data_IF_655300994170
#
_entry.id   IF_655300994170
#
_cell.length_a   1.000
_cell.length_b   1.000
_cell.length_c   1.000
_cell.angle_alpha   90.00
_cell.angle_beta   90.00
_cell.angle_gamma   90.00
#
_symmetry.space_group_name_H-M   'P 1'
#
loop_
_entity.id
_entity.type
_entity.pdbx_description
1 polymer ?
#
# COMPACT_ATOMS: atom_id res chain seq x y z
N UNK A 1 35.54 8.27 24.20
CA UNK A 1 34.85 9.14 24.75
C UNK A 1 35.92 10.11 25.33
N UNK A 2 36.93 11.47 25.36
CA UNK A 2 37.31 11.56 25.87
C UNK A 2 37.57 12.38 27.99
N UNK A 3 37.56 11.66 28.67
CA UNK A 3 37.16 12.29 29.72
C UNK A 3 37.27 13.64 30.42
N UNK A 4 38.37 14.61 29.68
CA UNK A 4 38.63 15.99 29.86
C UNK A 4 37.16 16.68 29.37
N UNK A 5 36.51 16.36 27.96
CA UNK A 5 35.26 16.43 27.51
C UNK A 5 34.14 16.00 28.52
N UNK A 6 33.98 15.11 29.08
CA UNK A 6 32.87 14.57 29.61
C UNK A 6 32.87 14.91 31.33
N UNK A 7 33.66 15.16 31.24
CA UNK A 7 33.96 15.98 32.68
C UNK A 7 33.24 17.41 32.76
N UNK A 8 33.74 18.10 31.18
CA UNK A 8 33.20 19.24 31.21
C UNK A 8 31.28 19.13 30.96
N UNK A 9 31.29 18.16 29.93
CA UNK A 9 29.54 18.25 29.69
C UNK A 9 28.85 17.79 30.83
N UNK A 10 29.30 17.54 31.94
CA UNK A 10 28.24 16.74 33.15
C UNK A 10 28.34 17.97 33.81
N UNK A 11 28.17 19.34 33.88
CA UNK A 11 28.01 20.83 34.09
C UNK A 11 26.74 20.63 33.58
N UNK A 12 26.36 20.56 32.33
CA UNK A 12 25.17 20.71 31.79
C UNK A 12 24.09 19.78 32.30
N UNK A 13 23.31 20.47 33.10
CA UNK A 13 21.80 19.82 33.57
C UNK A 13 20.16 19.53 32.13
N UNK A 14 19.93 18.30 32.11
CA UNK A 14 18.78 18.18 31.29
C UNK A 14 17.31 19.26 32.35
N UNK A 15 16.48 19.99 31.43
CA UNK A 15 16.13 20.84 32.10
C UNK A 15 14.15 19.48 32.96
N UNK A 16 14.34 18.66 32.18
CA UNK A 16 13.24 17.66 32.21
C UNK A 16 13.65 16.73 33.52
N UNK A 17 14.92 16.22 33.41
CA UNK A 17 15.14 15.25 34.24
C UNK A 17 16.19 15.37 35.27
N UNK A 18 16.13 16.90 35.66
CA UNK A 18 17.25 17.60 36.43
C UNK A 18 18.17 16.59 36.64
N UNK A 19 18.90 15.94 35.80
CA UNK A 19 20.62 15.30 35.77
C UNK A 19 21.14 15.78 34.88
N UNK A 20 22.86 15.76 34.83
CA UNK A 20 23.08 15.92 33.91
C UNK A 20 23.29 15.25 32.46
N UNK A 21 23.54 15.34 31.20
CA UNK A 21 23.35 15.16 30.06
C UNK A 21 24.43 14.06 30.17
N UNK A 22 25.42 13.46 30.46
CA UNK A 22 26.21 13.14 30.51
C UNK A 22 25.97 11.67 31.22
N UNK A 23 25.74 11.04 32.29
CA UNK A 23 24.99 10.41 33.12
C UNK A 23 23.56 9.95 32.95
N UNK A 24 22.17 11.27 32.14
CA UNK A 24 21.40 11.08 31.74
C UNK A 24 21.23 9.91 30.15
N UNK A 25 22.57 9.47 29.86
CA UNK A 25 22.97 9.45 28.66
C UNK A 25 22.53 10.33 26.99
N UNK A 26 22.54 11.30 27.33
CA UNK A 26 22.08 12.20 26.00
C UNK A 26 23.46 12.79 25.28
N UNK A 27 24.65 12.32 25.94
CA UNK A 27 25.79 12.26 25.45
C UNK A 27 26.05 10.94 24.42
N UNK A 28 25.91 10.99 23.15
CA UNK A 28 26.49 9.71 22.35
C UNK A 28 27.76 9.56 22.27
N UNK A 29 28.57 10.67 21.47
CA UNK A 29 29.58 10.60 21.10
C UNK A 29 30.75 12.09 22.06
N UNK A 30 32.23 12.09 22.17
CA UNK A 30 32.77 13.06 22.64
C UNK A 30 34.09 13.19 22.41
N UNK A 31 34.27 13.40 21.24
CA UNK A 31 35.70 13.12 20.68
C UNK A 31 36.71 14.79 20.29
N UNK A 32 37.87 14.68 20.57
CA UNK A 32 38.94 15.90 19.74
C UNK A 32 39.57 15.39 18.99
N UNK A 33 39.69 15.96 17.91
CA UNK A 33 40.35 15.61 16.59
C UNK A 33 41.23 15.54 16.89
N UNK A 34 42.63 15.59 16.22
CA UNK A 34 44.24 15.64 16.72
C UNK A 34 44.60 17.24 16.36
N UNK A 35 43.59 17.73 15.17
CA UNK A 35 43.87 19.40 14.56
C UNK A 35 43.30 20.12 15.90
N UNK A 36 43.07 19.94 17.04
CA UNK A 36 42.12 20.67 18.17
C UNK A 36 40.91 20.67 18.07
N UNK A 37 39.86 19.93 17.08
CA UNK A 37 38.28 20.25 16.42
C UNK A 37 37.98 19.56 17.40
N UNK A 38 36.70 19.85 18.03
CA UNK A 38 35.69 19.42 19.20
C UNK A 38 34.55 18.32 18.76
N UNK A 39 34.16 18.02 18.49
CA UNK A 39 32.84 17.04 18.05
C UNK A 39 32.36 16.30 18.82
N UNK A 40 30.64 16.85 19.28
CA UNK A 40 29.93 16.43 20.35
C UNK A 40 28.94 15.73 19.65
N UNK A 41 28.23 14.39 19.82
CA UNK A 41 27.47 14.02 19.56
C UNK A 41 26.03 13.66 20.70
N UNK A 42 24.79 14.37 20.66
CA UNK A 42 23.84 14.43 21.58
C UNK A 42 22.38 13.40 20.96
N UNK A 43 22.34 12.67 21.79
CA UNK A 43 21.43 11.76 21.05
C UNK A 43 20.39 11.57 22.34
N UNK A 44 19.25 12.32 21.75
CA UNK A 44 17.88 12.33 22.81
C UNK A 44 16.89 10.97 22.10
N UNK A 45 16.49 10.83 23.52
CA UNK A 45 15.34 9.33 23.29
C UNK A 45 14.19 9.66 22.80
N UNK A 46 13.79 10.94 22.72
CA UNK A 46 12.42 11.57 22.15
C UNK A 46 12.93 12.05 20.85
N UNK A 47 11.61 11.65 19.65
CA UNK A 47 11.88 12.31 18.42
C UNK A 47 11.09 13.68 18.95
N UNK A 48 11.32 14.77 18.40
CA UNK A 48 11.28 16.01 18.39
C UNK A 48 11.49 16.72 20.38
N UNK A 49 12.26 16.16 21.38
CA UNK A 49 12.69 16.96 22.25
C UNK A 49 12.26 18.36 22.73
N UNK A 50 11.63 18.17 22.92
CA UNK A 50 11.62 20.26 23.51
C UNK A 50 12.59 20.91 23.91
N UNK A 51 13.82 20.04 24.85
CA UNK A 51 14.84 20.51 24.87
C UNK A 51 16.09 20.11 24.20
N UNK A 52 15.95 19.89 22.93
CA UNK A 52 16.89 19.14 22.42
C UNK A 52 17.95 20.59 21.63
N UNK A 53 16.99 21.60 21.62
CA UNK A 53 17.82 22.92 20.96
C UNK A 53 18.31 23.32 21.75
N UNK A 54 18.03 24.06 23.20
CA UNK A 54 18.37 24.00 24.39
C UNK A 54 19.18 24.12 25.01
N UNK A 55 19.94 22.21 25.22
CA UNK A 55 20.70 21.76 25.71
C UNK A 55 21.69 22.04 24.56
N UNK A 56 21.73 21.76 23.41
CA UNK A 56 22.70 22.22 21.67
C UNK A 56 23.14 23.47 22.09
N UNK A 57 22.62 24.27 22.66
CA UNK A 57 23.14 25.50 22.73
C UNK A 57 23.72 25.61 24.10
N UNK A 58 23.36 25.19 24.86
CA UNK A 58 24.58 25.17 26.39
C UNK A 58 25.42 24.29 26.17
N UNK A 59 25.69 23.24 25.40
CA UNK A 59 27.18 22.72 25.07
C UNK A 59 27.66 23.86 24.15
N UNK A 60 27.06 24.06 23.01
CA UNK A 60 27.94 25.07 22.02
C UNK A 60 28.98 25.99 23.16
N UNK A 61 28.21 26.89 23.78
CA UNK A 61 28.12 27.93 25.08
C UNK A 61 29.36 27.69 25.64
N UNK A 62 29.06 26.50 26.16
CA UNK A 62 30.08 25.80 27.31
C UNK A 62 31.39 25.40 26.22
N UNK A 63 31.36 25.25 25.59
CA UNK A 63 32.79 24.65 24.57
C UNK A 63 33.00 25.78 23.80
N UNK A 64 32.54 26.85 23.73
CA UNK A 64 33.48 28.04 23.25
C UNK A 64 33.78 28.86 24.31
N UNK A 65 33.40 28.62 25.59
CA UNK A 65 34.29 29.36 27.07
C UNK A 65 35.59 28.98 27.55
N UNK A 66 35.35 27.65 27.21
CA UNK A 66 36.20 26.48 27.42
C UNK A 66 37.37 25.98 26.42
N UNK A 67 37.06 26.33 25.27
CA UNK A 67 38.08 26.08 24.15
C UNK A 67 37.95 27.07 22.79
N UNK A 68 38.30 28.45 23.23
CA UNK A 68 37.90 29.24 22.30
C UNK A 68 38.88 29.39 20.99
N UNK A 69 39.92 28.63 21.01
CA UNK A 69 40.29 28.60 19.34
C UNK A 69 39.74 27.30 18.75
N UNK A 70 39.67 26.43 19.00
CA UNK A 70 38.89 25.14 18.63
C UNK A 70 37.88 25.36 18.00
N UNK A 71 38.23 24.36 16.96
CA UNK A 71 36.63 24.46 16.13
C UNK A 71 35.14 23.25 16.94
N UNK A 72 34.05 23.89 16.77
CA UNK A 72 33.41 22.94 17.52
C UNK A 72 32.16 22.51 16.32
N UNK A 73 32.09 21.44 16.80
CA UNK A 73 30.57 20.63 16.07
C UNK A 73 29.53 19.96 17.32
N UNK A 74 28.21 20.37 17.17
CA UNK A 74 27.28 19.90 17.85
C UNK A 74 26.30 18.89 16.80
N UNK A 75 26.17 18.19 16.90
CA UNK A 75 25.10 17.52 16.13
C UNK A 75 24.30 17.05 17.17
N UNK A 76 23.17 16.69 17.34
CA UNK A 76 22.00 16.20 17.74
C UNK A 76 21.33 14.85 16.47
N UNK A 77 21.90 13.93 17.22
CA UNK A 77 20.75 13.05 16.55
C UNK A 77 19.47 12.63 17.43
N UNK A 78 18.93 12.92 16.85
CA UNK A 78 17.35 12.26 17.25
C UNK A 78 17.30 10.90 17.09
N UNK A 79 17.19 9.77 18.40
CA UNK A 79 16.00 8.71 17.81
C UNK A 79 15.68 8.32 17.33
N UNK A 80 15.92 7.88 16.12
CA UNK A 80 15.11 7.15 15.24
C UNK A 80 13.30 6.97 16.49
N UNK A 81 12.57 6.95 16.20
CA UNK A 81 11.38 6.69 17.06
C UNK A 81 11.50 4.97 17.01
N UNK A 82 11.85 4.57 17.99
CA UNK A 82 11.57 2.78 18.00
C UNK A 82 10.44 2.97 17.62
N UNK A 83 10.02 1.89 16.24
CA UNK A 83 8.91 1.41 15.89
C UNK A 83 8.89 0.79 17.20
N UNK A 84 7.47 1.35 17.68
CA UNK A 84 6.84 0.73 18.87
C UNK A 84 6.29 -0.31 18.28
N UNK A 85 6.41 -1.37 18.54
CA UNK A 85 5.91 -3.31 18.11
C UNK A 85 5.30 -2.95 19.04
N UNK A 86 3.89 -2.41 18.02
CA UNK A 86 2.53 -2.86 17.95
C UNK A 86 2.67 -3.78 17.86
N UNK A 87 2.31 -5.12 18.53
CA UNK A 87 1.73 -6.22 18.33
C UNK A 87 1.03 -6.16 17.50
N UNK A 88 1.01 -6.12 15.90
CA UNK A 88 0.21 -5.63 15.00
C UNK A 88 -1.00 -7.11 14.90
N UNK A 89 -2.46 -6.45 15.86
CA UNK A 89 -3.25 -7.31 15.73
C UNK A 89 -3.77 -7.56 14.33
N UNK A 90 -3.33 -9.16 13.54
CA UNK A 90 -3.03 -9.07 12.17
C UNK A 90 -4.66 -8.92 12.09
N UNK A 91 -5.46 -7.85 11.61
CA UNK A 91 -6.58 -7.97 10.84
C UNK A 91 -7.10 -8.49 10.18
N UNK A 92 -6.14 -9.00 9.21
CA UNK A 92 -6.22 -10.21 8.09
C UNK A 92 -6.47 -11.51 8.64
N UNK A 93 -6.72 -11.87 9.88
CA UNK A 93 -6.95 -13.30 10.41
C UNK A 93 -7.86 -13.84 9.94
N UNK A 94 -9.10 -12.80 10.14
CA UNK A 94 -10.53 -13.41 9.59
C UNK A 94 -10.43 -13.63 8.47
N UNK A 95 -10.02 -12.62 7.29
CA UNK A 95 -10.57 -12.91 5.65
C UNK A 95 -10.02 -14.79 5.50
N UNK A 96 -10.93 -14.98 4.88
CA UNK A 96 -10.87 -16.32 4.20
C UNK A 96 -9.69 -16.30 2.99
N UNK A 97 -9.62 -15.48 1.73
CA UNK A 97 -8.86 -15.57 0.81
C UNK A 97 -8.72 -14.02 0.47
N UNK A 98 -7.52 -13.76 0.31
CA UNK A 98 -6.86 -12.48 -0.40
C UNK A 98 -6.58 -12.63 -1.60
N UNK A 99 -6.71 -11.92 -2.35
CA UNK A 99 -6.59 -12.04 -4.22
C UNK A 99 -6.17 -10.95 -4.31
N UNK A 100 -4.90 -10.83 -5.09
CA UNK A 100 -4.32 -10.01 -5.55
C UNK A 100 -4.76 -9.48 -6.98
N UNK A 101 -4.82 -8.59 -7.71
CA UNK A 101 -5.53 -8.14 -8.51
C UNK A 101 -3.91 -7.23 -9.19
N UNK A 102 -3.41 -7.49 -10.51
CA UNK A 102 -2.24 -7.04 -10.62
C UNK A 102 -2.22 -6.90 -12.35
N UNK A 103 -1.25 -6.01 -12.56
CA UNK A 103 -0.80 -6.00 -14.26
C UNK A 103 0.45 -5.43 -14.45
N UNK A 104 0.81 -5.88 -15.79
CA UNK A 104 2.02 -5.59 -15.91
C UNK A 104 2.31 -4.09 -16.17
N UNK A 105 1.46 -3.24 -16.92
CA UNK A 105 1.31 -1.94 -16.92
C UNK A 105 -0.09 -1.27 -16.29
N UNK A 106 -0.08 0.07 -16.74
CA UNK A 106 -1.19 0.90 -16.51
C UNK A 106 -1.74 1.52 -17.87
N UNK A 107 -3.19 1.34 -16.85
CA UNK A 107 -3.94 1.42 -18.08
C UNK A 107 -5.02 0.53 -18.51
N UNK A 108 -4.64 -0.79 -18.25
CA UNK A 108 -5.19 -2.00 -18.61
C UNK A 108 -6.69 -2.14 -18.12
N UNK A 109 -6.81 -1.60 -17.06
CA UNK A 109 -8.63 -1.37 -16.47
C UNK A 109 -8.52 -2.39 -15.33
N UNK A 110 -7.11 -2.13 -14.56
CA UNK A 110 -6.85 -3.14 -13.52
C UNK A 110 -7.98 -2.92 -12.79
N UNK A 111 -8.29 -1.38 -11.98
CA UNK A 111 -9.10 -1.10 -11.05
C UNK A 111 -10.48 -1.30 -11.17
N UNK A 112 -10.86 -1.12 -12.89
CA UNK A 112 -12.24 -1.43 -13.32
C UNK A 112 -12.32 -2.47 -13.01
N UNK A 113 -11.77 -3.88 -13.47
CA UNK A 113 -11.80 -5.01 -13.05
C UNK A 113 -12.36 -5.18 -11.80
N UNK A 114 -11.23 -4.94 -10.96
CA UNK A 114 -11.31 -4.82 -8.75
C UNK A 114 -12.58 -5.06 -8.64
N UNK A 115 -13.22 -3.19 -9.00
CA UNK A 115 -14.53 -2.78 -8.55
C UNK A 115 -15.66 -4.03 -9.14
N UNK A 116 -15.83 -4.30 -10.11
CA UNK A 116 -16.81 -5.25 -11.01
C UNK A 116 -16.80 -6.35 -10.65
N UNK A 117 -15.87 -7.15 -10.02
CA UNK A 117 -14.99 -8.33 -9.35
C UNK A 117 -15.96 -8.08 -8.64
N UNK A 118 -15.72 -7.22 -6.88
CA UNK A 118 -15.88 -6.98 -6.14
C UNK A 118 -17.40 -7.34 -6.01
N UNK A 119 -18.65 -6.62 -6.83
CA UNK A 119 -19.76 -6.26 -7.23
C UNK A 119 -20.05 -7.60 -7.46
N UNK A 120 -19.03 -8.78 -8.19
CA UNK A 120 -19.71 -9.44 -8.31
C UNK A 120 -20.08 -10.67 -7.82
N UNK A 121 -19.12 -11.00 -7.13
CA UNK A 121 -18.89 -11.75 -5.84
C UNK A 121 -19.97 -11.33 -4.59
N UNK A 122 -19.96 -9.98 -4.39
CA UNK A 122 -20.85 -9.44 -3.73
C UNK A 122 -22.25 -9.86 -4.16
N UNK A 123 -23.10 -9.68 -4.92
CA UNK A 123 -24.01 -10.72 -5.60
C UNK A 123 -24.27 -12.02 -5.65
N UNK A 124 -23.27 -12.68 -5.50
CA UNK A 124 -22.85 -14.29 -5.08
C UNK A 124 -23.47 -13.86 -3.66
N UNK A 125 -23.49 -13.21 -2.76
CA UNK A 125 -23.53 -13.28 -1.22
C UNK A 125 -22.40 -13.08 -0.48
N UNK A 126 -21.29 -13.16 -0.67
CA UNK A 126 -19.91 -13.24 -0.33
C UNK A 126 -20.36 -11.83 0.39
N UNK A 127 -19.01 -11.81 1.83
CA UNK A 127 -18.66 -10.64 2.44
C UNK A 127 -17.62 -10.35 1.69
N UNK A 128 -17.70 -8.89 0.93
CA UNK A 128 -15.98 -8.37 -0.13
C UNK A 128 -15.53 -7.24 0.67
N UNK A 129 -14.50 -7.25 0.78
CA UNK A 129 -13.55 -6.34 0.66
C UNK A 129 -12.93 -5.52 -0.16
N UNK A 130 -12.22 -4.46 -0.23
CA UNK A 130 -11.40 -4.02 -1.74
C UNK A 130 -10.78 -2.89 -0.59
N UNK A 131 -8.94 -3.44 -0.69
CA UNK A 131 -8.28 -2.53 -0.38
C UNK A 131 -7.22 -1.75 -2.01
N UNK A 132 -7.42 -0.78 -1.96
CA UNK A 132 -6.85 -0.13 -2.85
C UNK A 132 -5.19 0.47 -2.34
N UNK A 133 -4.29 -0.37 -3.21
CA UNK A 133 -2.73 -0.28 -2.50
C UNK A 133 -2.26 0.75 -4.13
N UNK A 134 -2.91 1.10 -4.31
CA UNK A 134 -2.27 2.10 -5.76
C UNK A 134 -1.83 3.52 -5.54
N UNK A 135 -0.84 3.69 -5.25
CA UNK A 135 -0.53 4.30 -4.77
C UNK A 135 -0.07 6.08 -5.41
N UNK A 136 0.25 5.47 -6.69
CA UNK A 136 0.18 6.22 -7.95
C UNK A 136 -0.92 6.77 -8.14
N UNK A 137 -2.16 6.21 -8.26
CA UNK A 137 -3.16 6.23 -9.04
C UNK A 137 -4.70 5.32 -7.67
N UNK A 138 -4.59 5.96 -6.94
CA UNK A 138 -6.12 5.46 -5.53
C UNK A 138 -7.46 6.28 -6.99
N UNK A 139 -8.00 4.45 -7.22
CA UNK A 139 -9.20 4.73 -8.09
C UNK A 139 -10.56 4.81 -7.05
N UNK A 140 -10.37 3.20 -6.50
CA UNK A 140 -11.09 2.81 -6.04
C UNK A 140 -12.41 3.76 -5.16
N UNK A 141 -11.78 4.73 -4.05
CA UNK A 141 -12.86 6.17 -3.77
C UNK A 141 -13.60 6.23 -4.22
N UNK A 142 -13.38 6.78 -5.60
CA UNK A 142 -14.23 7.29 -6.99
C UNK A 142 -14.93 5.93 -7.40
N UNK A 143 -14.13 4.99 -7.96
CA UNK A 143 -15.76 3.80 -8.34
C UNK A 143 -16.34 3.54 -7.40
N UNK A 144 -16.63 3.57 -6.56
CA UNK A 144 -17.20 3.02 -5.36
C UNK A 144 -17.98 3.97 -4.80
N UNK A 145 -17.63 5.50 -5.55
CA UNK A 145 -18.44 6.91 -4.72
C UNK A 145 -18.20 6.94 -3.00
N UNK A 146 -17.03 7.01 -2.89
CA UNK A 146 -16.73 7.35 -1.22
C UNK A 146 -15.55 8.17 -1.59
N UNK A 147 -15.48 8.59 -2.27
CA UNK A 147 -14.15 10.14 -2.10
C UNK A 147 -14.17 10.66 -0.84
N UNK A 148 -15.18 11.59 -0.70
CA UNK A 148 -15.39 12.40 0.50
C UNK A 148 -15.50 11.66 1.97
N UNK A 149 -15.29 10.31 1.98
CA UNK A 149 -15.36 9.57 3.21
C UNK A 149 -14.13 9.58 3.74
N UNK A 150 -13.98 9.97 5.29
CA UNK A 150 -12.56 10.03 5.94
C UNK A 150 -12.76 8.98 6.81
N UNK A 151 -11.90 8.00 7.27
CA UNK A 151 -11.68 7.48 7.81
C UNK A 151 -11.70 7.62 9.27
N UNK A 152 -12.35 7.14 10.27
CA UNK A 152 -12.11 7.32 11.60
C UNK A 152 -11.41 6.09 12.06
N UNK A 153 -10.67 6.55 13.15
CA UNK A 153 -9.93 5.49 14.16
C UNK A 153 -10.49 5.03 15.23
N UNK A 154 -10.83 3.51 15.73
CA UNK A 154 -11.13 3.75 16.40
C UNK A 154 -10.45 2.41 17.76
N UNK A 155 -10.52 2.64 18.84
CA UNK A 155 -9.61 1.85 19.69
C UNK A 155 -10.15 0.86 20.90
N UNK A 156 -9.66 -0.30 20.10
CA UNK A 156 -10.66 -1.53 21.53
C UNK A 156 -10.01 -1.08 22.88
N UNK A 157 -10.49 -2.73 23.32
CA UNK A 157 -10.51 -2.40 24.99
C UNK A 157 -8.87 -2.86 25.35
N UNK A 158 -8.31 -3.65 24.59
CA UNK A 158 -6.86 -3.50 24.79
C UNK A 158 -5.90 -2.74 24.30
N UNK A 159 -6.50 -1.59 23.72
CA UNK A 159 -5.82 -0.43 23.56
C UNK A 159 -5.39 0.38 22.03
N UNK A 160 -5.49 -1.14 20.76
CA UNK A 160 -4.89 -1.21 19.76
C UNK A 160 -6.16 0.02 18.72
N UNK A 161 -5.19 0.69 18.02
CA UNK A 161 -5.62 1.67 17.05
C UNK A 161 -6.07 1.04 15.75
N UNK A 162 -7.68 1.00 15.21
CA UNK A 162 -7.98 0.06 13.60
C UNK A 162 -8.77 1.53 13.19
N UNK A 163 -8.71 1.35 11.87
CA UNK A 163 -8.82 2.19 11.08
C UNK A 163 -10.46 1.30 10.08
N UNK A 164 -11.38 2.68 10.48
CA UNK A 164 -12.95 1.63 10.07
C UNK A 164 -12.77 2.41 8.54
N UNK A 165 -13.01 0.63 7.59
CA UNK A 165 -13.18 1.08 6.09
C UNK A 165 -14.42 1.58 5.65
N UNK A 166 -14.48 2.38 4.67
CA UNK A 166 -16.23 2.42 4.06
C UNK A 166 -16.69 1.51 3.73
N UNK A 167 -17.91 1.65 3.33
CA UNK A 167 -19.08 0.73 3.07
C UNK A 167 -19.88 1.61 1.49
N UNK A 168 -19.66 0.71 0.58
CA UNK A 168 -20.44 1.24 -0.50
C UNK A 168 -20.84 -0.27 -1.66
N UNK A 169 -22.14 -0.36 -1.59
CA UNK A 169 -22.60 -1.21 -2.06
C UNK A 169 -22.68 -2.75 -1.00
N UNK A 170 -22.28 -2.62 0.41
CA UNK A 170 -22.57 -3.56 0.60
C UNK A 170 -20.77 -3.95 0.92
N UNK A 171 -19.88 -3.44 0.51
CA UNK A 171 -18.52 -3.99 0.27
C UNK A 171 -17.80 -2.93 1.22
N UNK A 172 -17.07 -3.70 1.91
CA UNK A 172 -16.19 -2.96 2.55
C UNK A 172 -14.52 -2.01 2.09
N UNK A 173 -14.54 -0.87 2.01
CA UNK A 173 -13.44 0.29 0.94
C UNK A 173 -12.43 0.23 2.04
N UNK A 174 -11.40 0.05 1.67
CA UNK A 174 -9.93 1.20 2.26
C UNK A 174 -8.97 1.31 1.04
N UNK A 175 -8.82 2.85 1.32
CA UNK A 175 -7.56 2.99 0.00
C UNK A 175 -6.79 3.85 0.47
N UNK A 176 -5.85 4.00 0.40
CA UNK A 176 -4.50 4.82 0.40
C UNK A 176 -5.14 6.48 -0.19
N UNK A 177 -6.02 6.51 -0.97
CA UNK A 177 -6.89 7.59 -1.52
C UNK A 177 -7.24 8.04 -0.64
N UNK A 178 -8.01 8.21 0.25
CA UNK A 178 -8.69 8.44 1.53
C UNK A 178 -7.17 9.15 2.16
N UNK A 179 -5.86 9.21 2.24
CA UNK A 179 -5.17 9.84 3.28
C UNK A 179 -3.97 10.89 1.82
N UNK A 180 -4.16 10.42 0.84
CA UNK A 180 -3.52 11.45 -0.09
C UNK A 180 -4.18 12.35 -0.53
N UNK A 181 -3.80 13.73 -0.67
CA UNK A 181 -4.66 14.40 -1.49
C UNK A 181 -3.76 14.57 -3.02
N UNK A 182 -4.48 14.98 -3.86
CA UNK A 182 -4.21 14.54 -4.86
C UNK A 182 -2.74 15.82 -5.21
N UNK A 183 -3.05 16.60 -4.52
CA UNK A 183 -1.75 17.93 -5.02
C UNK A 183 -0.27 17.06 -3.90
N UNK A 184 -0.49 16.01 -3.31
CA UNK A 184 0.60 15.39 -2.16
C UNK A 184 1.19 14.40 -2.77
N UNK A 185 0.54 13.54 -3.78
CA UNK A 185 1.06 12.49 -4.57
C UNK A 185 2.76 12.80 -4.93
N UNK A 186 3.10 13.30 -5.36
CA UNK A 186 4.15 14.01 -6.16
C UNK A 186 5.37 13.65 -4.55
N UNK A 187 5.00 14.05 -3.33
CA UNK A 187 5.73 14.26 -2.20
C UNK A 187 6.31 12.81 -1.69
N UNK A 188 5.00 11.96 -1.84
CA UNK A 188 5.34 10.37 -1.19
C UNK A 188 6.42 9.62 -1.88
N UNK A 189 7.75 10.11 -1.12
CA UNK A 189 8.61 8.94 -1.71
C UNK A 189 8.53 7.52 -0.99
N UNK A 190 9.06 6.49 -1.81
CA UNK A 190 9.30 5.07 -1.50
C UNK A 190 8.93 4.31 -0.07
N UNK A 191 9.67 5.13 1.00
CA UNK A 191 9.37 4.59 2.18
C UNK A 191 8.24 5.42 2.83
N UNK A 192 7.77 6.49 2.61
CA UNK A 192 6.17 6.40 3.40
C UNK A 192 5.22 6.39 2.90
N UNK A 193 5.47 5.94 1.72
CA UNK A 193 4.19 5.36 0.82
C UNK A 193 4.26 3.42 1.28
N UNK A 194 5.30 3.03 1.65
CA UNK A 194 4.98 1.67 2.07
C UNK A 194 4.53 1.58 3.57
N UNK A 195 5.25 2.35 4.19
CA UNK A 195 4.70 2.53 5.62
C UNK A 195 3.60 2.71 5.62
N UNK A 196 2.66 3.76 5.20
CA UNK A 196 1.24 3.91 4.88
C UNK A 196 0.62 2.74 4.28
N UNK A 197 1.06 2.33 3.82
CA UNK A 197 0.33 0.54 3.17
C UNK A 197 0.31 -0.45 4.25
N UNK A 198 1.62 -0.56 4.84
CA UNK A 198 1.71 -1.02 6.20
C UNK A 198 0.30 -0.89 7.14
N UNK A 199 0.02 0.48 7.36
CA UNK A 199 -0.97 0.53 8.50
C UNK A 199 -2.12 0.16 8.07
N UNK A 200 -2.10 0.77 6.35
CA UNK A 200 -3.92 0.07 6.06
C UNK A 200 -3.73 -1.44 5.77
N UNK A 201 -3.07 -2.16 5.36
CA UNK A 201 -3.04 -3.51 5.80
C UNK A 201 -3.55 -4.18 7.08
N UNK A 202 -2.63 -3.90 8.05
CA UNK A 202 -2.66 -4.39 9.32
C UNK A 202 -3.50 -3.83 10.38
N UNK A 203 -3.88 -2.53 10.27
CA UNK A 203 -5.12 -1.47 11.12
C UNK A 203 -6.80 -1.65 10.43
N UNK A 204 -6.51 -2.23 9.07
CA UNK A 204 -8.13 -1.80 8.93
C UNK A 204 -8.88 -2.71 9.52
N UNK A 205 -10.27 -2.22 10.29
CA UNK A 205 -11.13 -3.04 10.73
C UNK A 205 -11.91 -4.12 9.43
N UNK A 206 -11.12 -4.91 8.97
CA UNK A 206 -11.97 -5.59 7.96
C UNK A 206 -12.96 -6.82 8.46
N UNK A 207 -12.70 -6.93 9.87
CA UNK A 207 -13.90 -8.52 10.06
C UNK A 207 -13.65 -9.17 9.28
N UNK A 208 -14.88 -9.97 9.93
CA UNK A 208 -15.12 -11.67 9.02
C UNK A 208 -15.42 -10.96 7.17
N UNK A 209 -14.38 -11.39 6.55
CA UNK A 209 -14.44 -11.51 5.54
C UNK A 209 -14.45 -12.96 4.49
N UNK A 210 -15.10 -12.98 3.16
CA UNK A 210 -14.83 -14.22 2.15
C UNK A 210 -13.94 -14.01 1.34
N UNK A 211 -13.77 -12.58 0.89
CA UNK A 211 -12.43 -12.20 0.06
C UNK A 211 -12.01 -10.84 0.03
N UNK A 212 -11.18 -10.82 -0.17
CA UNK A 212 -10.45 -9.44 0.31
C UNK A 212 -9.22 -9.04 -1.50
N UNK A 213 -10.40 -8.36 -2.24
CA UNK A 213 -9.48 -7.76 -3.35
C UNK A 213 -8.51 -6.60 -3.07
N UNK A 214 -7.21 -6.74 -3.86
CA UNK A 214 -6.06 -5.91 -3.41
C UNK A 214 -5.57 -5.08 -4.84
N UNK A 215 -6.04 -4.30 -4.92
CA UNK A 215 -5.71 -3.68 -6.17
C UNK A 215 -4.41 -2.82 -6.10
N UNK A 216 -3.47 -3.49 -6.60
CA UNK A 216 -1.83 -3.75 -6.50
C UNK A 216 -1.88 -2.38 -7.75
N UNK A 217 -0.45 -2.17 -7.62
CA UNK A 217 -0.05 -0.45 -8.65
C UNK A 217 0.16 -1.70 -9.64
N UNK A 218 0.37 -0.59 -10.93
CA UNK A 218 0.89 -1.44 -11.98
C UNK A 218 2.05 -1.95 -11.86
N UNK A 219 2.36 -2.75 -12.68
CA UNK A 219 4.24 -3.44 -12.90
C UNK A 219 4.53 -4.12 -12.17
N UNK A 220 5.44 -4.48 -11.26
CA UNK A 220 6.21 -5.69 -10.88
C UNK A 220 7.46 -4.98 -10.00
N UNK A 221 7.46 -3.83 -9.29
CA UNK A 221 8.44 -3.21 -8.58
C UNK A 221 8.68 -3.74 -6.56
N UNK A 222 9.37 -3.20 -6.41
CA UNK A 222 9.82 -3.30 -5.07
C UNK A 222 8.26 -3.01 -4.07
N UNK A 223 7.55 -2.55 -4.31
CA UNK A 223 6.51 -2.10 -3.40
C UNK A 223 5.00 -3.53 -3.51
N UNK A 224 5.32 -4.21 -5.10
CA UNK A 224 4.63 -5.04 -4.73
C UNK A 224 5.11 -6.33 -4.11
N UNK A 225 6.27 -6.49 -3.73
CA UNK A 225 6.95 -7.71 -3.09
C UNK A 225 6.23 -7.09 -1.63
N UNK A 226 6.61 -5.53 -1.62
CA UNK A 226 6.48 -5.15 0.11
C UNK A 226 4.50 -6.19 0.35
N UNK A 227 3.51 -5.62 -0.18
CA UNK A 227 2.89 -5.92 -0.08
C UNK A 227 2.10 -7.47 0.06
N UNK A 228 2.57 -7.94 -1.00
CA UNK A 228 2.76 -9.13 -1.46
C UNK A 228 3.69 -10.06 -0.03
N UNK A 229 4.22 -9.50 0.64
CA UNK A 229 5.61 -10.48 1.88
C UNK A 229 4.42 -10.10 2.99
N UNK A 230 3.65 -8.75 3.42
CA UNK A 230 2.70 -8.07 4.05
C UNK A 230 1.61 -9.57 4.68
N UNK A 231 0.61 -9.69 3.07
CA UNK A 231 -0.44 -10.47 3.01
C UNK A 231 -0.81 -11.30 2.86
N UNK A 232 -1.15 -12.19 3.43
CA UNK A 232 -1.24 -13.92 2.85
C UNK A 232 -1.91 -13.87 2.04
N UNK A 233 -1.19 -13.44 0.46
CA UNK A 233 -2.08 -13.64 -0.49
C UNK A 233 -2.26 -15.65 -0.87
N UNK A 234 -4.05 -15.77 -1.37
CA UNK A 234 -4.16 -16.59 -1.50
C UNK A 234 -4.33 -17.12 -3.44
N UNK A 235 -3.97 -16.06 -3.92
CA UNK A 235 -3.72 -16.42 -5.08
C UNK A 235 -3.92 -14.70 -6.14
N UNK A 236 -3.69 -14.72 -7.31
CA UNK A 236 -3.28 -13.51 -8.07
C UNK A 236 -4.44 -13.60 -9.45
N UNK A 237 -4.74 -12.67 -9.58
CA UNK A 237 -5.56 -12.88 -10.90
C UNK A 237 -4.89 -11.43 -12.16
N UNK A 238 -4.41 -11.73 -12.94
CA UNK A 238 -3.60 -10.77 -13.98
C UNK A 238 -4.74 -10.03 -14.97
N UNK A 239 -4.58 -8.85 -15.09
CA UNK A 239 -5.37 -7.94 -16.11
C UNK A 239 -4.74 -7.46 -17.08
N UNK A 240 -4.90 -7.66 -18.30
CA UNK A 240 -4.28 -7.06 -19.36
C UNK A 240 -5.56 -6.97 -20.65
N UNK A 241 -4.69 -6.07 -22.07
CA UNK A 241 -5.35 -5.81 -22.98
C UNK A 241 -5.22 -7.01 -24.08
N UNK A 242 -5.91 -7.04 -25.13
CA UNK A 242 -5.20 -8.37 -26.13
C UNK A 242 -3.91 -7.37 -26.82
N UNK A 243 -3.25 -6.30 -26.59
CA UNK A 243 -2.55 -5.87 -27.47
C UNK A 243 -0.70 -6.63 -26.78
N UNK A 244 0.31 -6.76 -28.23
CA UNK A 244 1.07 -7.97 -27.42
C UNK A 244 2.01 -6.86 -26.66
N UNK A 245 2.52 -5.87 -26.82
CA UNK A 245 2.88 -4.60 -25.79
C UNK A 245 2.26 -5.57 -24.52
N UNK A 246 1.22 -5.22 -24.29
CA UNK A 246 0.59 -5.73 -22.94
C UNK A 246 0.92 -7.13 -22.43
N UNK A 247 0.64 -7.99 -23.27
CA UNK A 247 1.15 -9.42 -23.10
C UNK A 247 2.00 -9.62 -22.53
N UNK A 248 3.86 -8.88 -23.33
CA UNK A 248 4.45 -9.26 -22.68
C UNK A 248 5.09 -8.83 -21.05
N UNK A 249 4.13 -7.62 -20.75
CA UNK A 249 3.99 -7.15 -18.78
C UNK A 249 3.50 -7.88 -18.49
N UNK A 250 2.46 -9.15 -19.27
CA UNK A 250 1.58 -9.76 -18.56
C UNK A 250 2.51 -11.22 -17.75
N UNK A 251 3.26 -11.40 -19.01
CA UNK A 251 4.68 -12.46 -18.70
C UNK A 251 5.52 -12.13 -17.47
N UNK A 252 5.99 -10.86 -17.49
CA UNK A 252 6.82 -10.40 -16.04
C UNK A 252 5.86 -10.32 -14.52
N UNK A 253 4.87 -10.26 -15.04
CA UNK A 253 3.45 -10.76 -14.04
C UNK A 253 3.40 -12.32 -13.24
N UNK A 254 2.98 -12.46 -14.09
CA UNK A 254 2.79 -14.42 -14.12
C UNK A 254 4.66 -14.71 -13.25
N UNK A 255 5.54 -14.22 -13.48
CA UNK A 255 6.88 -14.73 -13.20
C UNK A 255 7.19 -13.92 -11.81
N UNK A 256 6.64 -13.02 -11.57
CA UNK A 256 6.59 -12.86 -10.41
C UNK A 256 5.89 -13.32 -9.56
N UNK A 257 4.42 -13.51 -9.37
CA UNK A 257 4.26 -14.53 -8.82
C UNK A 257 4.63 -15.91 -8.59
N UNK A 258 4.75 -16.33 -10.16
CA UNK A 258 5.49 -17.97 -9.74
C UNK A 258 6.86 -17.58 -8.95
N UNK A 259 7.88 -17.04 -9.12
CA UNK A 259 9.04 -16.96 -8.24
C UNK A 259 9.03 -17.86 -7.22
N UNK A 260 10.20 -18.61 -6.70
CA UNK A 260 10.14 -19.48 -5.46
C UNK A 260 10.32 -18.60 -4.35
N UNK A 261 10.30 -17.29 -3.99
CA UNK A 261 10.47 -16.82 -3.21
C UNK A 261 8.98 -16.20 -3.21
N UNK A 262 8.20 -16.09 -3.67
CA UNK A 262 6.97 -15.16 -3.71
C UNK A 262 5.68 -16.64 -3.68
N UNK A 263 5.96 -17.68 -4.91
CA UNK A 263 5.08 -18.71 -4.66
C UNK A 263 3.72 -18.45 -4.37
N UNK A 264 2.85 -17.78 -5.12
CA UNK A 264 1.63 -17.68 -5.05
C UNK A 264 1.02 -18.01 -6.45
N UNK A 265 -0.16 -18.85 -6.19
CA UNK A 265 -0.87 -19.37 -7.12
C UNK A 265 -1.73 -18.46 -8.25
N UNK A 266 -1.28 -18.25 -9.94
CA UNK A 266 -1.66 -17.50 -10.53
C UNK A 266 -3.08 -18.05 -10.86
N UNK A 267 -4.57 -17.53 -10.68
CA UNK A 267 -5.83 -18.33 -10.83
C UNK A 267 -6.21 -18.39 -12.20
N UNK A 268 -5.85 -16.56 -12.71
CA UNK A 268 -5.89 -16.49 -14.18
C UNK A 268 -5.90 -15.61 -14.96
N UNK A 269 -5.74 -15.06 -15.94
CA UNK A 269 -5.59 -13.82 -16.77
C UNK A 269 -7.30 -13.30 -16.97
N UNK A 270 -7.50 -12.35 -16.48
CA UNK A 270 -8.83 -11.29 -17.16
C UNK A 270 -8.22 -10.38 -18.44
N UNK A 271 -8.66 -10.89 -19.96
CA UNK A 271 -8.27 -9.93 -21.03
C UNK A 271 -9.73 -8.59 -20.92
N UNK A 272 -9.40 -7.66 -20.80
CA UNK A 272 -9.85 -6.50 -20.63
C UNK A 272 -9.95 -5.78 -21.74
N UNK A 273 -10.98 -5.32 -22.35
CA UNK A 273 -11.08 -4.44 -23.85
C UNK A 273 -10.80 -4.91 -24.83
N UNK A 274 -11.26 -6.78 -24.84
CA UNK A 274 -11.09 -7.44 -25.73
C UNK A 274 -11.52 -7.24 -27.37
N UNK A 275 -12.92 -6.45 -27.33
CA UNK A 275 -13.66 -6.34 -28.08
C UNK A 275 -14.75 -5.00 -28.00
N UNK A 276 -14.91 -3.76 -28.90
CA UNK A 276 -15.97 -3.15 -29.11
C UNK A 276 -17.40 -3.82 -29.99
N UNK A 277 -18.83 -3.57 -29.31
CA UNK A 277 -19.47 -3.69 -30.19
C UNK A 277 -20.73 -1.94 -30.60
N UNK A 278 -21.30 -1.93 -31.60
CA UNK A 278 -21.69 -1.16 -31.34
C UNK A 278 -23.08 -0.99 -31.21
N UNK A 279 -23.88 -0.34 -30.53
CA UNK A 279 -25.11 -0.48 -30.65
C UNK A 279 -25.94 -0.67 -31.61
N UNK A 280 -26.07 -0.04 -32.47
CA UNK A 280 -26.42 0.17 -34.33
C UNK A 280 -25.93 -1.44 -34.86
N UNK A 281 -25.05 -1.82 -34.41
CA UNK A 281 -24.37 -2.97 -35.28
C UNK A 281 -24.17 -4.37 -34.32
N UNK A 282 -25.20 -4.89 -33.35
CA UNK A 282 -25.08 -5.50 -32.24
C UNK A 282 -24.40 -7.01 -32.17
N UNK A 283 -24.03 -7.46 -33.86
CA UNK A 283 -23.57 -8.94 -33.88
C UNK A 283 -22.10 -8.65 -34.60
N UNK A 284 -21.70 -7.65 -34.42
CA UNK A 284 -20.43 -6.64 -34.99
C UNK A 284 -18.89 -6.53 -34.01
N UNK A 285 -18.21 -7.54 -34.21
CA UNK A 285 -17.22 -7.48 -32.61
C UNK A 285 -15.72 -6.29 -33.37
N UNK A 286 -15.60 -5.54 -33.30
CA UNK A 286 -14.36 -4.46 -33.66
C UNK A 286 -13.11 -4.72 -32.74
N UNK A 287 -12.05 -5.40 -32.99
CA UNK A 287 -10.89 -5.52 -32.18
C UNK A 287 -10.00 -4.49 -32.27
N UNK A 288 -10.52 -3.47 -31.33
CA UNK A 288 -9.65 -1.92 -31.14
C UNK A 288 -7.87 -2.39 -31.19
N UNK A 289 -8.18 -2.93 -30.10
CA UNK A 289 -6.48 -3.10 -29.34
C UNK A 289 -6.06 -5.08 -29.79
N UNK A 290 -6.57 -5.28 -30.70
CA UNK A 290 -5.81 -6.71 -31.23
C UNK A 290 -6.86 -7.89 -31.03
N UNK A 291 -6.51 -8.79 -31.21
CA UNK A 291 -7.57 -10.26 -30.94
C UNK A 291 -6.60 -11.24 -30.08
N UNK A 292 -7.33 -11.47 -28.93
CA UNK A 292 -6.76 -13.12 -28.02
C UNK A 292 -5.36 -13.11 -27.91
N UNK A 293 -4.71 -11.75 -27.38
CA UNK A 293 -3.36 -11.38 -27.12
C UNK A 293 -3.29 -12.41 -25.72
N UNK A 294 -3.77 -11.97 -25.10
CA UNK A 294 -4.06 -12.45 -23.47
C UNK A 294 -4.34 -13.60 -23.47
N UNK A 295 -5.34 -14.06 -24.03
CA UNK A 295 -5.97 -15.34 -24.19
C UNK A 295 -4.56 -16.46 -24.85
N UNK A 296 -4.26 -16.05 -25.90
CA UNK A 296 -3.04 -16.86 -26.17
C UNK A 296 -2.08 -17.13 -25.64
N UNK A 297 -1.88 -16.43 -24.68
CA UNK A 297 -0.47 -16.22 -23.72
C UNK A 297 -0.84 -17.48 -22.57
N UNK A 298 -1.93 -16.95 -21.95
CA UNK A 298 -2.73 -17.88 -21.13
C UNK A 298 -2.72 -19.22 -21.21
N UNK A 299 -2.98 -19.47 -22.57
CA UNK A 299 -2.91 -21.06 -23.00
C UNK A 299 -1.14 -21.49 -23.25
N UNK A 300 -0.65 -20.92 -23.42
CA UNK A 300 1.21 -21.30 -23.79
C UNK A 300 1.59 -21.40 -22.37
N UNK A 301 0.92 -20.51 -21.30
CA UNK A 301 1.53 -20.32 -20.07
C UNK A 301 0.70 -21.46 -19.15
N UNK A 302 0.06 -22.07 -19.49
CA UNK A 302 -0.70 -23.09 -18.51
C UNK A 302 -1.32 -22.28 -17.87
N UNK A 303 -2.06 -21.28 -18.36
CA UNK A 303 -2.82 -20.41 -17.39
C UNK A 303 -4.15 -20.57 -17.28
N UNK A 304 -5.13 -20.38 -16.83
CA UNK A 304 -6.55 -20.76 -17.15
C UNK A 304 -7.07 -18.88 -17.97
N UNK A 305 -7.45 -18.61 -18.96
CA UNK A 305 -8.65 -17.12 -18.90
C UNK A 305 -9.46 -17.33 -18.24
N UNK A 306 -9.67 -16.76 -17.21
CA UNK A 306 -10.73 -16.64 -16.49
C UNK A 306 -11.98 -15.80 -17.35
N UNK A 307 -11.68 -15.20 -18.19
CA UNK A 307 -12.86 -14.01 -19.01
C UNK A 307 -12.41 -12.97 -19.50
N UNK A 308 -13.15 -12.84 -20.76
CA UNK A 308 -12.61 -11.68 -21.72
C UNK A 308 -13.76 -10.61 -21.46
N UNK A 309 -13.88 -9.21 -21.26
CA UNK A 309 -14.60 -8.07 -21.33
C UNK A 309 -14.61 -7.46 -22.04
N UNK A 310 -15.27 -7.10 -22.95
CA UNK A 310 -15.20 -5.79 -23.87
C UNK A 310 -15.37 -4.53 -23.58
N UNK A 311 -15.12 -3.60 -24.63
CA UNK A 311 -15.67 -2.17 -23.95
C UNK A 311 -16.83 -2.16 -24.27
N UNK A 312 -17.59 -1.26 -23.07
CA UNK A 312 -18.82 -1.14 -22.61
C UNK A 312 -18.92 0.21 -22.40
N UNK A 313 -19.81 1.05 -22.52
CA UNK A 313 -20.14 2.34 -21.92
C UNK A 313 -20.26 2.55 -20.44
N UNK A 314 -21.05 1.88 -20.70
CA UNK A 314 -21.97 1.64 -18.71
C UNK A 314 -20.52 1.59 -18.01
N UNK A 315 -19.90 0.54 -18.83
CA UNK A 315 -18.05 0.60 -17.45
C UNK A 315 -17.61 1.82 -17.07
N UNK A 316 -17.02 2.29 -18.06
CA UNK A 316 -16.86 4.11 -18.31
C UNK A 316 -17.80 5.01 -17.20
N UNK A 317 -18.66 4.95 -17.40
CA UNK A 317 -19.68 5.51 -16.97
C UNK A 317 -20.35 5.41 -15.71
N UNK A 318 -20.15 3.96 -14.97
CA UNK A 318 -20.33 3.52 -13.55
C UNK A 318 -19.56 4.35 -12.99
N UNK A 319 -17.91 3.69 -13.04
CA UNK A 319 -16.96 4.23 -12.54
C UNK A 319 -16.76 5.78 -12.26
N UNK A 320 -16.83 6.51 -13.11
CA UNK A 320 -17.04 7.77 -13.16
C UNK A 320 -17.92 8.06 -12.11
N UNK A 321 -19.19 7.85 -11.88
CA UNK A 321 -20.85 7.62 -11.06
C UNK A 321 -20.16 7.19 -9.84
N UNK A 322 -19.53 6.68 -9.46
CA UNK A 322 -18.90 5.90 -8.57
C UNK A 322 -19.94 4.61 -7.97
N UNK A 323 -20.01 4.11 -9.05
CA UNK A 323 -21.47 2.89 -8.69
C UNK A 323 -20.71 2.16 -10.03
N UNK A 324 -19.99 0.99 -9.96
CA UNK A 324 -19.18 -0.18 -10.86
C UNK A 324 -20.35 -0.87 -11.45
N UNK A 325 -20.17 -0.81 -12.90
CA UNK A 325 -21.39 -1.22 -13.90
C UNK A 325 -21.68 -2.62 -13.55
N UNK A 326 -21.48 -3.60 -13.29
CA UNK A 326 -21.72 -4.81 -12.97
C UNK A 326 -22.70 -4.98 -11.59
N UNK A 327 -23.26 -3.37 -11.08
CA UNK A 327 -24.45 -3.56 -9.95
C UNK A 327 -25.55 -2.72 -10.69
N UNK A 328 -25.56 -2.57 -12.12
CA UNK A 328 -26.73 -1.07 -12.76
C UNK A 328 -26.94 -2.12 -14.19
N UNK A 329 -25.47 -2.73 -14.62
CA UNK A 329 -25.83 -2.91 -16.13
C UNK A 329 -25.76 -4.66 -16.01
N UNK A 330 -26.88 -5.41 -16.65
CA UNK A 330 -27.15 -7.29 -16.51
C UNK A 330 -25.60 -7.75 -17.29
N UNK A 331 -25.52 -6.58 -18.19
CA UNK A 331 -24.52 -7.26 -19.94
C UNK A 331 -23.26 -7.28 -19.26
N UNK A 332 -22.86 -6.39 -18.47
CA UNK A 332 -21.48 -6.21 -17.74
C UNK A 332 -21.86 -7.37 -16.61
N UNK A 333 -22.67 -7.74 -15.83
CA UNK A 333 -22.86 -8.60 -14.92
C UNK A 333 -22.71 -10.12 -15.23
N UNK A 334 -23.14 -9.83 -16.17
CA UNK A 334 -22.94 -11.22 -16.81
C UNK A 334 -21.46 -11.43 -16.88
N UNK A 335 -20.57 -10.73 -17.54
CA UNK A 335 -19.40 -10.84 -17.82
C UNK A 335 -18.50 -11.19 -16.50
N UNK A 336 -18.76 -10.36 -15.59
CA UNK A 336 -18.10 -10.88 -14.06
C UNK A 336 -19.00 -11.67 -13.24
N UNK A 337 -20.06 -12.22 -13.49
CA UNK A 337 -20.60 -13.20 -12.80
C UNK A 337 -19.51 -14.62 -13.28
N UNK A 338 -19.07 -14.55 -14.44
CA UNK A 338 -18.10 -15.68 -15.06
C UNK A 338 -16.82 -16.09 -14.58
N UNK A 339 -16.59 -14.72 -14.61
CA UNK A 339 -14.83 -14.38 -14.05
C UNK A 339 -15.17 -14.78 -11.88
N UNK A 340 -16.17 -14.73 -11.63
CA UNK A 340 -16.27 -14.50 -10.23
C UNK A 340 -16.42 -16.30 -10.14
N UNK A 341 -17.19 -16.87 -10.98
CA UNK A 341 -17.27 -18.15 -10.92
C UNK A 341 -16.32 -19.28 -10.70
N UNK A 342 -15.42 -19.10 -11.61
CA UNK A 342 -13.92 -19.89 -11.55
C UNK A 342 -13.20 -19.31 -10.66
N UNK A 343 -13.35 -18.39 -9.69
CA UNK A 343 -12.35 -17.56 -9.11
C UNK A 343 -13.24 -18.48 -7.57
N UNK A 344 -14.44 -18.38 -7.26
CA UNK A 344 -14.62 -19.30 -5.92
C UNK A 344 -14.82 -20.57 -6.14
N UNK A 345 -14.72 -21.48 -7.50
CA UNK A 345 -14.15 -22.72 -8.24
C UNK A 345 -12.96 -23.31 -7.67
N UNK A 346 -11.93 -21.88 -7.98
CA UNK A 346 -10.53 -22.24 -7.55
C UNK A 346 -10.26 -21.56 -5.75
N UNK A 347 -11.26 -20.79 -5.41
CA UNK A 347 -10.87 -20.79 -4.09
C UNK A 347 -12.20 -20.54 -3.20
N UNK A 348 -12.69 -21.66 -2.77
CA UNK A 348 -14.30 -21.97 -2.15
C UNK A 348 -14.01 -21.34 -0.81
N UNK A 349 -15.22 -20.62 -0.41
CA UNK A 349 -15.04 -20.59 0.73
C UNK A 349 -15.64 -21.83 2.25
N UNK A 350 -14.77 -22.54 2.56
CA UNK A 350 -14.88 -23.35 3.63
C UNK A 350 -14.56 -23.06 5.25
N UNK A 351 -14.26 -21.43 5.43
CA UNK A 351 -13.79 -21.08 6.00
C UNK A 351 -14.52 -20.81 7.80
#
# INVERSE_FOLDING_TARGET
MNEELELLLKRIIHPETEQNIVDSGFVDRADRGEDGSIAITLRFQKARDPFAQKVKRQVEELLKASYPESNHMVIIREAAPKPRRQESVTTTTDICHVIAIASGKGGVGKSTVTSNLAVALRHRGYNVGVLDADIYGPSQTKMFGCEGYVPEAERDEEGHDFIIPAQALGIKVMSIGFFIRPTDALMWRGGMAVNALHQLIHQTRWGKLDYLLVDLPPGTGDIHLSIINELKISGAVIVSTPQQVAVADVVRGVEMFRHPQVNIQVLGVVENMAWFTPEELPNNRYYLFGRGGAERYAHEAGIDLLGQVPIIQSIMDGGENGCPAGNIDSRVSEYYADIAEKIVEKLPVDC
#
